data_IF_828320647658
#
_entry.id   IF_828320647658
#
_cell.length_a   1.000
_cell.length_b   1.000
_cell.length_c   1.000
_cell.angle_alpha   90.00
_cell.angle_beta   90.00
_cell.angle_gamma   90.00
#
_symmetry.space_group_name_H-M   'P 1'
#
loop_
_entity.id
_entity.type
_entity.pdbx_description
1 polymer ?
#
# COMPACT_ATOMS: atom_id res chain seq x y z
N UNK A 1 18.43 -2.32 -13.80
CA UNK A 1 17.97 -3.57 -12.54
C UNK A 1 16.30 -3.21 -12.20
N UNK A 2 16.14 -4.36 -12.12
CA UNK A 2 14.61 -4.46 -12.12
C UNK A 2 14.25 -3.78 -10.35
N UNK A 3 13.64 -2.98 -10.06
CA UNK A 3 12.49 -2.13 -9.27
C UNK A 3 12.81 -2.80 -8.18
N UNK A 4 11.96 -4.16 -8.07
CA UNK A 4 11.78 -4.87 -6.97
C UNK A 4 13.35 -5.75 -6.56
N UNK A 5 14.21 -5.78 -7.08
CA UNK A 5 15.86 -6.11 -6.74
C UNK A 5 16.54 -4.78 -6.05
N UNK A 6 16.17 -3.87 -6.33
CA UNK A 6 17.12 -2.74 -5.77
C UNK A 6 16.31 -2.16 -4.72
N UNK A 7 14.97 -2.14 -4.49
CA UNK A 7 13.85 -1.74 -3.32
C UNK A 7 13.96 -3.21 -2.53
N UNK A 8 14.33 -4.36 -2.42
CA UNK A 8 14.45 -5.10 -1.66
C UNK A 8 15.53 -4.60 -0.45
N UNK A 9 16.55 -4.28 -0.89
CA UNK A 9 17.55 -4.23 -0.17
C UNK A 9 17.27 -2.55 1.11
N UNK A 10 16.73 -2.17 0.41
CA UNK A 10 15.33 -0.89 1.74
C UNK A 10 14.37 -1.62 2.32
N UNK A 11 14.23 -2.75 2.12
CA UNK A 11 13.23 -3.63 2.74
C UNK A 11 11.61 -2.89 2.66
N UNK A 12 11.52 -2.56 1.13
CA UNK A 12 10.05 -1.88 1.03
C UNK A 12 9.51 -2.81 0.43
N UNK A 13 10.21 -3.94 -0.49
CA UNK A 13 9.40 -5.18 -1.23
C UNK A 13 10.30 -6.19 -0.90
N UNK A 14 10.05 -7.49 -0.99
CA UNK A 14 9.93 -8.74 -0.55
C UNK A 14 9.51 -9.46 -2.41
N UNK A 15 10.62 -10.10 -2.67
CA UNK A 15 9.89 -11.09 -4.11
C UNK A 15 9.39 -12.60 -2.95
N UNK A 16 8.43 -13.23 -3.03
CA UNK A 16 7.97 -14.38 -2.40
C UNK A 16 7.41 -15.81 -3.59
N UNK A 17 8.09 -15.55 -4.15
CA UNK A 17 7.94 -16.92 -5.88
C UNK A 17 7.10 -15.94 -6.53
N UNK A 18 5.87 -15.91 -6.73
CA UNK A 18 5.16 -14.94 -7.67
C UNK A 18 4.42 -13.70 -7.85
N UNK A 19 4.59 -13.57 -5.92
CA UNK A 19 3.74 -12.32 -5.44
C UNK A 19 5.41 -11.72 -4.68
N UNK A 20 4.59 -10.00 -4.48
CA UNK A 20 4.89 -9.23 -3.90
C UNK A 20 4.58 -9.36 -2.56
N UNK A 21 5.17 -8.99 -1.78
CA UNK A 21 5.24 -8.89 0.08
C UNK A 21 5.99 -7.32 -0.10
N UNK A 22 4.61 -6.35 0.87
CA UNK A 22 5.39 -5.99 1.61
C UNK A 22 5.12 -5.54 2.94
N UNK A 23 6.24 -5.14 3.48
CA UNK A 23 6.70 -5.83 4.88
C UNK A 23 6.31 -4.99 5.72
N UNK A 24 6.14 -3.61 5.18
CA UNK A 24 5.59 -2.20 6.16
C UNK A 24 6.81 -1.45 6.75
N UNK A 25 6.43 -0.90 7.92
CA UNK A 25 7.02 -0.37 8.94
C UNK A 25 8.42 0.74 8.12
N UNK A 26 7.98 1.91 7.85
CA UNK A 26 8.56 3.27 7.51
C UNK A 26 8.24 4.70 8.51
N UNK A 27 8.82 5.39 8.18
CA UNK A 27 9.13 7.01 8.92
C UNK A 27 7.81 7.15 8.84
N UNK A 28 6.50 7.12 7.26
CA UNK A 28 5.58 7.60 7.25
C UNK A 28 4.69 6.77 7.74
N UNK A 29 4.81 5.56 7.98
CA UNK A 29 3.60 4.95 8.70
C UNK A 29 4.11 4.31 10.09
N UNK A 30 4.51 4.61 11.42
CA UNK A 30 5.16 3.93 12.49
C UNK A 30 4.33 3.41 13.15
N UNK A 31 2.95 3.05 13.23
CA UNK A 31 1.77 1.97 13.37
C UNK A 31 1.22 1.00 12.16
N UNK A 32 2.31 0.92 11.04
CA UNK A 32 2.05 0.16 9.56
C UNK A 32 0.77 1.32 8.97
N UNK A 33 0.73 0.41 7.60
CA UNK A 33 0.07 1.67 6.71
C UNK A 33 -1.53 1.10 7.03
N UNK A 34 -2.11 -0.14 7.58
CA UNK A 34 -3.65 -0.58 7.95
C UNK A 34 -4.22 0.81 8.95
N UNK A 35 -3.00 0.36 9.97
CA UNK A 35 -3.73 1.49 11.31
C UNK A 35 -3.91 2.73 10.47
N UNK A 36 -3.17 3.82 9.46
CA UNK A 36 -3.45 4.66 8.42
C UNK A 36 -4.58 4.71 8.27
N UNK A 37 -4.97 3.90 7.17
CA UNK A 37 -6.39 3.71 6.61
C UNK A 37 -7.32 3.68 7.27
N UNK A 38 -7.22 2.96 8.76
CA UNK A 38 -8.45 2.45 9.24
C UNK A 38 -8.86 3.56 9.81
N UNK A 39 -7.77 4.82 10.82
CA UNK A 39 -7.99 6.36 10.85
C UNK A 39 -9.05 6.81 9.95
N UNK A 40 -8.70 6.93 8.35
CA UNK A 40 -9.37 7.28 7.20
C UNK A 40 -10.59 7.07 7.49
N UNK A 41 -10.69 5.60 7.95
CA UNK A 41 -11.93 4.67 7.49
C UNK A 41 -13.27 5.63 8.48
N UNK A 42 -12.36 6.17 9.89
CA UNK A 42 -13.70 6.57 10.95
C UNK A 42 -14.21 7.97 10.40
N UNK A 43 -13.64 8.54 9.02
CA UNK A 43 -14.25 9.56 9.16
C UNK A 43 -14.96 9.51 7.80
N UNK A 44 -14.54 9.03 6.52
CA UNK A 44 -14.95 7.96 5.65
C UNK A 44 -15.29 6.83 5.75
N UNK A 45 -16.67 6.10 4.89
CA UNK A 45 -16.90 4.64 4.99
C UNK A 45 -16.16 4.28 3.52
N UNK A 46 -14.83 3.65 3.68
CA UNK A 46 -14.05 2.78 2.71
C UNK A 46 -14.40 1.34 2.56
N UNK A 47 -15.25 0.86 2.98
CA UNK A 47 -15.64 -0.61 2.80
C UNK A 47 -16.99 -0.76 2.48
N UNK A 48 -17.73 0.24 1.95
CA UNK A 48 -19.03 0.57 1.84
C UNK A 48 -19.51 -0.03 0.10
N UNK A 49 -18.04 0.18 -0.55
CA UNK A 49 -18.49 -0.29 -1.94
C UNK A 49 -18.59 1.20 -2.50
N UNK A 50 -18.95 2.57 -2.01
CA UNK A 50 -18.91 3.85 -2.52
C UNK A 50 -17.84 4.52 -3.16
N UNK A 51 -16.27 4.21 -2.60
CA UNK A 51 -14.99 4.34 -2.98
C UNK A 51 -14.70 2.97 -3.37
N UNK A 52 -14.06 3.07 -5.19
CA UNK A 52 -13.54 1.96 -5.73
C UNK A 52 -12.25 2.01 -6.27
N UNK A 53 -11.65 3.30 -6.27
CA UNK A 53 -10.42 3.89 -6.56
C UNK A 53 -9.88 4.71 -6.28
N UNK A 54 -8.60 4.53 -6.24
CA UNK A 54 -7.91 5.97 -5.31
C UNK A 54 -6.66 6.20 -6.02
N UNK A 55 -6.32 7.37 -6.08
CA UNK A 55 -4.41 7.85 -6.56
C UNK A 55 -3.73 7.91 -5.82
N UNK A 56 -2.63 6.96 -5.72
CA UNK A 56 -1.87 7.07 -4.95
C UNK A 56 -0.47 7.49 -5.42
N UNK A 57 -0.37 8.70 -5.14
CA UNK A 57 1.01 9.50 -5.17
C UNK A 57 1.95 9.41 -4.50
N UNK A 58 2.93 9.23 -5.11
CA UNK A 58 4.49 8.69 -3.79
C UNK A 58 5.07 7.57 -3.45
N UNK A 59 3.94 6.77 -3.76
CA UNK A 59 4.18 4.80 -3.17
C UNK A 59 4.98 4.69 -4.26
N UNK A 60 6.75 5.20 -4.45
CA UNK A 60 7.16 4.52 -5.30
C UNK A 60 7.23 2.72 -5.92
N UNK A 61 6.71 2.48 -4.78
CA UNK A 61 6.53 0.55 -5.12
C UNK A 61 4.97 0.11 -5.42
N UNK A 62 3.99 0.78 -5.27
CA UNK A 62 3.24 0.61 -5.00
C UNK A 62 2.24 -0.21 -3.82
N UNK A 63 3.26 0.05 -3.00
CA UNK A 63 2.43 -0.95 -1.88
C UNK A 63 1.44 -0.47 -0.90
N UNK A 64 1.32 1.10 -0.96
CA UNK A 64 -0.31 1.90 -0.52
C UNK A 64 -1.66 1.10 -1.23
N UNK A 65 -1.38 0.95 -2.44
CA UNK A 65 -2.21 0.15 -3.09
C UNK A 65 -2.05 -0.87 -2.61
N UNK A 66 -1.78 -1.61 -2.79
CA UNK A 66 -1.57 -3.40 -1.95
C UNK A 66 -2.20 -3.04 -0.32
N UNK A 67 -2.30 -2.24 0.51
CA UNK A 67 -3.04 -1.82 2.23
C UNK A 67 -4.60 -1.70 1.45
N UNK A 68 -5.09 -0.49 -0.04
CA UNK A 68 -6.02 -0.30 -0.03
C UNK A 68 -6.79 -1.35 -0.86
N UNK A 69 -6.21 -2.10 -1.66
CA UNK A 69 -7.17 -3.42 -2.15
C UNK A 69 -7.67 -4.43 -1.49
N UNK A 70 -7.14 -4.35 0.38
CA UNK A 70 -7.72 -5.55 1.24
C UNK A 70 -9.04 -5.21 1.70
N UNK A 71 -9.79 -3.39 1.46
CA UNK A 71 -10.69 -2.33 1.61
C UNK A 71 -11.51 -2.63 0.05
N UNK A 72 -11.36 -2.99 -1.37
CA UNK A 72 -11.89 -3.50 -2.56
C UNK A 72 -11.52 -2.32 -2.73
N UNK A 73 -10.59 -1.14 -2.96
CA UNK A 73 -10.17 -0.26 -3.33
C UNK A 73 -9.03 -0.42 -4.24
N UNK A 74 -9.36 -0.17 -5.62
CA UNK A 74 -7.98 -0.44 -7.14
C UNK A 74 -7.30 1.00 -7.07
N UNK A 75 -5.89 1.06 -6.82
CA UNK A 75 -5.30 2.35 -6.58
C UNK A 75 -4.50 2.63 -7.90
N UNK A 76 -4.61 3.75 -8.59
CA UNK A 76 -3.64 3.84 -9.38
C UNK A 76 -2.21 4.67 -9.07
N UNK A 77 -1.43 4.23 -9.05
CA UNK A 77 -0.03 4.70 -8.75
C UNK A 77 1.04 4.98 -9.87
N UNK A 78 1.93 5.81 -9.49
CA UNK A 78 2.64 6.47 -10.35
C UNK A 78 4.21 6.78 -9.82
#
# INVERSE_FOLDING_TARGET
KELSVEKAVQNWIQVEGDRFRFPGGGTMFPRGADAYIDDIARLIPLTDGGIRTAIDTGCGVASFGAYLLKRDIMAVSF
#
